data_IF_506025241117
#
_entry.id   IF_506025241117
#
_cell.length_a   1.000
_cell.length_b   1.000
_cell.length_c   1.000
_cell.angle_alpha   90.00
_cell.angle_beta   90.00
_cell.angle_gamma   90.00
#
_symmetry.space_group_name_H-M   'P 1'
#
loop_
_entity.id
_entity.type
_entity.pdbx_description
1 polymer ?
#
# COMPACT_ATOMS: atom_id res chain seq x y z
N UNK A 1 -14.91 0.99 -3.87
CA UNK A 1 -13.40 1.06 -3.30
C UNK A 1 -12.98 1.64 -4.37
N UNK A 2 -11.94 2.56 -3.44
CA UNK A 2 -10.81 3.39 -4.45
C UNK A 2 -9.29 2.89 -3.63
N UNK A 3 -8.57 3.06 -4.36
CA UNK A 3 -7.15 2.83 -4.44
C UNK A 3 -6.53 4.51 -4.60
N UNK A 4 -5.63 4.83 -3.39
CA UNK A 4 -5.04 5.98 -3.17
C UNK A 4 -3.42 5.22 -3.70
N UNK A 5 -3.17 5.83 -4.36
CA UNK A 5 -1.74 5.79 -4.83
C UNK A 5 -0.44 6.58 -4.89
N UNK A 6 0.65 6.26 -4.42
CA UNK A 6 1.70 7.33 -4.44
C UNK A 6 2.43 6.47 -4.97
N UNK A 7 3.08 7.55 -5.36
CA UNK A 7 4.93 6.95 -6.43
C UNK A 7 5.80 7.08 -4.93
N UNK A 8 6.90 7.03 -4.26
CA UNK A 8 8.30 6.89 -3.87
C UNK A 8 9.46 6.68 -4.49
N UNK A 9 10.38 7.79 -5.03
CA UNK A 9 11.64 7.42 -4.68
C UNK A 9 12.38 7.23 -3.28
N UNK A 10 13.29 6.61 -2.98
CA UNK A 10 13.91 6.12 -1.46
C UNK A 10 15.48 6.21 -1.30
N UNK A 11 15.95 6.85 -0.40
CA UNK A 11 17.44 7.48 -0.60
C UNK A 11 17.69 5.73 -0.38
N UNK A 12 19.02 5.54 -0.80
CA UNK A 12 19.87 4.69 -0.81
C UNK A 12 20.15 3.96 0.62
N UNK A 13 20.07 3.05 1.10
CA UNK A 13 20.68 2.57 2.14
C UNK A 13 19.17 2.52 3.21
N UNK A 14 18.08 2.89 3.26
CA UNK A 14 16.68 3.50 3.32
C UNK A 14 15.54 2.24 3.05
N UNK A 15 16.16 1.62 2.11
CA UNK A 15 14.96 0.99 1.83
C UNK A 15 14.47 -0.67 2.57
N UNK A 16 15.04 -0.81 3.43
CA UNK A 16 14.26 -1.85 4.42
C UNK A 16 13.39 -1.03 5.32
N UNK A 17 14.57 0.58 5.65
CA UNK A 17 13.15 0.58 6.67
C UNK A 17 12.00 1.30 5.75
N UNK A 18 11.74 1.38 4.89
CA UNK A 18 11.11 2.54 3.77
C UNK A 18 9.82 1.02 3.87
N UNK A 19 10.26 -0.18 3.51
CA UNK A 19 9.57 -0.93 2.96
C UNK A 19 8.45 -1.73 4.51
N UNK A 20 9.33 -1.56 5.33
CA UNK A 20 8.59 -2.43 7.21
C UNK A 20 7.81 -0.89 7.37
N UNK A 21 8.27 0.38 7.42
CA UNK A 21 7.51 1.37 7.53
C UNK A 21 6.25 1.47 6.68
N UNK A 22 5.83 1.41 5.21
CA UNK A 22 5.18 1.67 4.42
C UNK A 22 4.23 0.46 3.98
N UNK A 23 4.91 -1.19 4.44
CA UNK A 23 4.20 -2.14 3.49
C UNK A 23 3.38 -2.42 4.50
N UNK A 24 2.40 -3.63 4.28
CA UNK A 24 1.32 -4.47 5.39
C UNK A 24 1.81 -4.80 6.90
N UNK A 25 1.60 -4.16 7.77
CA UNK A 25 1.78 -4.25 8.91
C UNK A 25 2.63 -3.62 9.64
N UNK A 26 3.28 -2.73 8.66
CA UNK A 26 4.00 -1.23 9.24
C UNK A 26 3.43 -0.22 9.76
N UNK A 27 4.20 0.84 10.16
CA UNK A 27 3.44 1.64 10.48
C UNK A 27 2.14 2.44 10.40
N UNK A 28 2.13 2.59 9.06
CA UNK A 28 1.15 3.54 8.66
C UNK A 28 -0.40 2.70 8.14
N UNK A 29 -0.03 0.86 7.90
CA UNK A 29 -1.51 0.49 8.41
C UNK A 29 -1.32 0.41 9.90
N UNK A 30 -0.49 0.19 10.29
CA UNK A 30 -1.29 0.62 12.19
C UNK A 30 -2.14 1.51 12.17
N UNK A 31 -1.22 2.60 11.92
CA UNK A 31 -2.26 3.92 12.61
C UNK A 31 -3.77 4.20 11.42
N UNK A 32 -3.99 3.16 10.38
CA UNK A 32 -5.04 3.17 9.68
C UNK A 32 -5.75 1.87 10.13
N UNK A 33 -5.17 1.05 10.85
CA UNK A 33 -6.17 -0.55 10.94
C UNK A 33 -7.31 -0.61 11.49
N UNK A 34 -7.83 0.12 12.45
CA UNK A 34 -9.06 0.74 13.10
C UNK A 34 -9.97 1.67 12.36
N UNK A 35 -9.25 1.95 11.43
CA UNK A 35 -10.43 3.28 10.82
C UNK A 35 -11.05 2.38 10.19
N UNK A 36 -12.50 3.02 10.01
CA UNK A 36 -13.26 2.48 9.13
C UNK A 36 -13.63 2.83 7.88
N UNK A 37 -13.50 1.60 6.94
CA UNK A 37 -13.11 1.56 5.85
C UNK A 37 -11.71 1.59 5.40
N UNK A 38 -10.54 1.31 5.95
CA UNK A 38 -9.36 0.73 5.31
C UNK A 38 -9.48 -0.60 5.61
N UNK A 39 -8.94 -0.79 4.52
CA UNK A 39 -9.02 -2.28 3.90
C UNK A 39 -7.45 -2.90 3.74
N UNK A 40 -6.41 -1.73 3.60
CA UNK A 40 -5.21 -2.13 3.33
C UNK A 40 -4.16 -1.70 2.43
N UNK A 41 -3.19 -2.42 2.15
CA UNK A 41 -2.34 -1.22 1.46
C UNK A 41 -0.69 -2.60 0.96
N UNK A 42 -0.88 -2.01 -0.65
CA UNK A 42 0.37 -2.54 -0.59
C UNK A 42 1.52 -2.05 -1.29
N UNK A 43 2.87 -2.56 -0.97
CA UNK A 43 3.66 -1.97 -1.44
C UNK A 43 4.68 -2.60 -2.92
N UNK A 44 4.66 -1.97 -3.95
CA UNK A 44 5.58 -2.48 -5.18
C UNK A 44 6.38 -1.36 -5.36
N UNK A 45 7.95 -2.40 -5.37
CA UNK A 45 8.85 -2.64 -5.95
C UNK A 45 9.32 -2.11 -7.38
N UNK A 46 9.70 -1.33 -8.14
CA UNK A 46 9.77 -1.25 -9.30
C UNK A 46 11.40 -2.23 -9.55
N UNK A 47 10.67 -3.10 -10.70
CA UNK A 47 11.56 -4.24 -10.71
C UNK A 47 13.39 -3.93 -11.67
N UNK A 48 13.43 -2.46 -12.09
CA UNK A 48 13.89 -1.88 -12.96
C UNK A 48 15.09 -1.07 -11.83
N UNK A 49 14.01 -0.37 -11.44
CA UNK A 49 14.82 0.74 -10.34
C UNK A 49 14.45 0.23 -9.12
N UNK A 50 15.59 -0.37 -8.07
CA UNK A 50 15.20 -0.53 -6.67
C UNK A 50 14.58 0.43 -5.78
N UNK A 51 15.01 1.39 -5.69
CA UNK A 51 14.83 2.50 -5.06
C UNK A 51 13.51 3.63 -5.51
N UNK A 52 12.67 2.90 -6.79
CA UNK A 52 11.37 3.79 -7.13
C UNK A 52 10.27 2.22 -6.39
N UNK A 53 9.28 3.22 -5.96
CA UNK A 53 8.09 2.04 -5.11
C UNK A 53 7.25 3.10 -5.64
N UNK A 54 5.66 1.86 -5.66
CA UNK A 54 4.31 2.48 -5.66
C UNK A 54 4.04 1.93 -4.33
N UNK A 55 3.26 2.92 -3.61
CA UNK A 55 2.29 2.38 -1.89
C UNK A 55 0.40 2.37 -2.97
N UNK A 56 -0.16 1.50 -2.61
CA UNK A 56 -1.17 1.56 -2.87
C UNK A 56 -2.20 1.18 -1.45
N UNK A 57 -2.91 2.23 -1.71
CA UNK A 57 -3.93 2.00 0.06
C UNK A 57 -5.21 2.02 -0.81
N UNK A 58 -6.10 0.94 -0.21
CA UNK A 58 -6.96 0.31 -0.23
C UNK A 58 -8.30 0.89 0.62
N UNK A 59 -9.59 1.35 0.36
CA UNK A 59 -10.31 2.10 1.04
C UNK A 59 -11.35 2.00 0.50
N UNK A 60 -12.62 1.56 1.49
CA UNK A 60 -14.03 1.69 0.66
C UNK A 60 -14.31 2.88 0.09
N UNK A 61 -14.50 3.99 0.47
CA UNK A 61 -14.58 5.37 0.14
C UNK A 61 -13.55 6.32 0.69
N UNK A 62 -13.49 7.22 -0.35
CA UNK A 62 -12.37 8.72 -0.23
C UNK A 62 -13.14 9.47 1.19
N UNK A 63 -14.43 9.37 1.55
CA UNK A 63 -14.53 10.15 2.62
C UNK A 63 -14.21 9.57 3.72
N UNK A 64 -14.51 8.20 3.83
CA UNK A 64 -13.65 7.49 5.05
C UNK A 64 -12.19 7.62 5.32
N UNK A 65 -11.67 8.06 4.01
CA UNK A 65 -10.18 8.01 3.98
C UNK A 65 -9.98 9.53 4.52
N UNK A 66 -11.33 10.26 4.54
CA UNK A 66 -11.01 12.00 4.49
C UNK A 66 -10.86 11.88 5.88
N UNK A 67 -11.79 11.19 6.71
CA UNK A 67 -12.03 11.21 8.35
C UNK A 67 -11.25 10.65 8.98
N UNK A 68 -10.41 9.83 8.51
CA UNK A 68 -9.30 8.75 9.08
C UNK A 68 -8.00 10.42 9.42
N UNK A 69 -7.93 10.60 7.96
CA UNK A 69 -6.79 11.34 7.82
C UNK A 69 -7.13 12.92 9.11
N UNK A 70 -8.29 12.82 9.19
CA UNK A 70 -8.84 14.13 10.17
C UNK A 70 -8.40 13.96 11.33
N UNK A 71 -8.99 12.52 11.66
CA UNK A 71 -9.10 12.39 13.47
C UNK A 71 -7.67 12.19 13.56
N UNK A 72 -6.41 11.74 12.69
CA UNK A 72 -5.31 11.42 12.86
C UNK A 72 -4.31 12.38 12.67
N UNK A 73 -4.38 13.82 12.10
CA UNK A 73 -3.82 14.94 12.22
C UNK A 73 -2.42 14.90 12.26
N UNK A 74 -2.02 14.67 13.81
CA UNK A 74 -0.95 15.05 14.21
C UNK A 74 -0.08 13.89 13.79
N UNK A 75 -0.46 12.54 13.97
CA UNK A 75 0.04 11.53 14.32
C UNK A 75 0.75 11.50 12.81
N UNK A 76 -0.54 11.50 11.78
CA UNK A 76 -0.15 11.50 10.13
C UNK A 76 1.28 12.25 10.01
N UNK A 77 1.30 13.80 10.26
CA UNK A 77 2.07 14.81 10.35
C UNK A 77 3.54 14.18 11.25
N UNK A 78 3.17 13.41 11.85
CA UNK A 78 4.40 13.55 12.96
C UNK A 78 5.13 12.44 12.25
N UNK A 79 4.48 11.21 11.68
CA UNK A 79 5.40 10.15 10.44
C UNK A 79 5.52 10.53 9.46
N UNK A 80 5.16 11.71 8.96
CA UNK A 80 5.51 11.90 7.43
C UNK A 80 6.73 12.75 7.75
N UNK A 81 7.00 13.40 8.82
CA UNK A 81 8.47 13.95 9.12
C UNK A 81 9.16 13.10 9.64
N UNK A 82 9.25 11.91 10.18
CA UNK A 82 9.92 11.14 10.85
C UNK A 82 10.93 10.34 9.65
N UNK A 83 9.44 10.32 9.00
CA UNK A 83 9.86 9.02 7.44
C UNK A 83 10.86 9.75 6.26
N UNK A 84 10.45 11.21 6.41
CA UNK A 84 10.50 12.13 5.27
C UNK A 84 12.39 11.75 5.20
N UNK A 85 12.89 11.34 6.06
CA UNK A 85 14.68 11.25 5.96
C UNK A 85 14.98 10.24 4.81
N UNK A 86 13.72 9.44 4.68
CA UNK A 86 14.32 8.20 3.97
C UNK A 86 13.82 8.59 2.07
N UNK A 87 13.22 9.71 1.68
CA UNK A 87 12.59 9.96 0.83
C UNK A 87 12.65 10.92 0.06
N UNK A 88 13.84 10.33 -1.27
CA UNK A 88 14.20 11.02 -2.19
C UNK A 88 13.19 12.20 -2.81
N UNK A 89 12.32 11.94 -3.31
CA UNK A 89 10.75 12.55 -3.87
C UNK A 89 9.63 11.19 -3.85
N UNK A 90 8.18 12.61 -3.71
CA UNK A 90 7.00 11.47 -3.52
C UNK A 90 5.86 12.02 -4.28
N UNK A 91 5.38 11.40 -4.92
CA UNK A 91 4.29 12.05 -6.61
C UNK A 91 3.14 11.57 -5.71
N UNK A 92 2.05 11.97 -5.74
CA UNK A 92 0.69 11.59 -5.72
C UNK A 92 0.21 11.42 -7.00
N UNK A 93 -0.03 9.79 -7.30
CA UNK A 93 -0.51 9.46 -8.73
C UNK A 93 -2.10 9.81 -8.69
N UNK A 94 -2.59 9.63 -7.73
CA UNK A 94 -4.04 9.84 -7.42
C UNK A 94 -4.90 8.69 -6.95
N UNK A 95 -6.10 9.04 -6.85
CA UNK A 95 -6.97 8.15 -6.23
C UNK A 95 -8.20 7.75 -7.16
N UNK A 96 -8.10 6.48 -7.36
CA UNK A 96 -8.66 5.56 -8.55
C UNK A 96 -9.79 4.92 -7.93
N UNK A 97 -10.92 4.99 -9.01
CA UNK A 97 -11.90 4.04 -8.43
C UNK A 97 -11.93 2.79 -8.75
N UNK A 98 -12.02 1.82 -8.00
CA UNK A 98 -11.86 0.41 -8.46
C UNK A 98 -13.19 -0.10 -9.08
N UNK A 99 -13.70 -0.36 -11.09
CA UNK A 99 -14.75 -0.68 -11.43
C UNK A 99 -14.82 -2.16 -11.62
N UNK A 100 -14.00 -2.88 -11.59
CA UNK A 100 -13.79 -4.01 -11.82
C UNK A 100 -12.70 -4.63 -11.31
N UNK A 101 -12.74 -6.28 -10.84
CA UNK A 101 -11.34 -6.60 -10.45
C UNK A 101 -11.96 -8.26 -10.35
N UNK A 102 -10.75 -9.50 -10.57
CA UNK A 102 -10.98 -10.53 -10.56
C UNK A 102 -9.85 -11.22 -10.24
N UNK A 103 -9.99 -12.56 -9.20
CA UNK A 103 -9.46 -13.21 -8.71
C UNK A 103 -9.20 -14.46 -9.40
N UNK A 104 -7.61 -15.13 -9.79
CA UNK A 104 -8.01 -16.74 -10.41
C UNK A 104 -7.00 -17.40 -9.62
N UNK A 105 -7.68 -17.83 -9.36
CA UNK A 105 -7.31 -18.81 -7.56
C UNK A 105 -7.02 -20.20 -8.56
N UNK A 106 -5.55 -20.79 -8.39
CA UNK A 106 -4.84 -21.84 -9.12
C UNK A 106 -5.23 -23.02 -8.83
N UNK A 107 -5.65 -23.28 -9.75
CA UNK A 107 -6.45 -24.94 -9.64
C UNK A 107 -5.03 -26.41 -9.06
N UNK A 108 -5.77 -27.08 -8.48
CA UNK A 108 -5.12 -28.19 -8.35
C UNK A 108 -4.21 -27.77 -6.65
N UNK A 109 -4.21 -26.54 -6.29
CA UNK A 109 -3.76 -26.08 -4.57
C UNK A 109 -4.94 -26.57 -3.67
N UNK A 110 -6.35 -27.30 -4.29
CA UNK A 110 -7.19 -27.60 -2.77
C UNK A 110 -6.76 -29.09 -3.01
N UNK A 111 -5.82 -29.82 -3.52
CA UNK A 111 -5.55 -31.29 -3.20
C UNK A 111 -6.23 -32.26 -4.32
N UNK A 112 -6.19 -32.43 -4.38
CA UNK A 112 -6.78 -32.84 -5.83
C UNK A 112 -5.83 -33.23 -6.04
N UNK A 113 -5.37 -33.26 -6.81
CA UNK A 113 -5.04 -33.09 -7.65
C UNK A 113 -4.59 -32.70 -8.29
N UNK A 114 -4.33 -32.64 -8.75
CA UNK A 114 -4.35 -32.64 -9.60
C UNK A 114 -3.29 -32.25 -10.43
N UNK A 115 -3.19 -32.39 -10.69
CA UNK A 115 -2.82 -32.33 -11.23
C UNK A 115 -2.21 -31.15 -12.08
N UNK A 116 -2.22 -31.34 -13.02
CA UNK A 116 -2.21 -31.02 -13.72
C UNK A 116 -1.69 -29.93 -14.37
N UNK A 117 -2.01 -30.04 -14.61
CA UNK A 117 -1.78 -29.29 -15.38
C UNK A 117 -1.76 -28.30 -15.98
N UNK A 118 -1.72 -28.27 -16.28
CA UNK A 118 -1.10 -27.32 -17.18
C UNK A 118 -1.45 -26.64 -17.78
N UNK A 119 -1.39 -25.81 -18.16
CA UNK A 119 -1.44 -25.00 -18.43
C UNK A 119 -1.17 -24.55 -18.63
#
# INVERSE_FOLDING_TARGET
>A
MVEIIWEFVVKEGARGQFELAYGPGGTWSKLFARCPGFRGTTVLRNTENPLRYLTVDLWETVAQRAQALAEREAEYADLEAAFGAWIESRTEVGTFKVLAEATVRRRGTTGRGRRRITR
#
